data_IF_015374837284
#
_entry.id   IF_015374837284
#
_cell.length_a   1.000
_cell.length_b   1.000
_cell.length_c   1.000
_cell.angle_alpha   90.00
_cell.angle_beta   90.00
_cell.angle_gamma   90.00
#
_symmetry.space_group_name_H-M   'P 1'
#
loop_
_entity.id
_entity.type
_entity.pdbx_description
1 polymer ?
#
# COMPACT_ATOMS: atom_id res chain seq x y z
N UNK A 1 19.56 -16.59 8.06
CA UNK A 1 18.42 -16.99 8.05
C UNK A 1 18.19 -18.35 8.20
N UNK A 2 16.82 -19.28 8.46
CA UNK A 2 16.98 -20.72 7.72
C UNK A 2 15.98 -20.80 7.05
N UNK A 3 16.70 -21.32 6.04
CA UNK A 3 15.72 -21.52 4.99
C UNK A 3 14.21 -22.69 5.60
N UNK A 4 13.33 -22.45 4.86
CA UNK A 4 12.24 -22.61 4.83
C UNK A 4 11.53 -23.60 3.45
N UNK A 5 12.22 -23.48 2.20
CA UNK A 5 12.00 -24.35 1.36
C UNK A 5 11.88 -25.45 1.67
N UNK A 6 11.43 -26.75 0.70
CA UNK A 6 10.84 -27.80 0.83
C UNK A 6 12.24 -28.73 0.45
N UNK A 7 13.02 -27.96 -0.56
CA UNK A 7 14.58 -29.04 -0.77
C UNK A 7 15.96 -28.31 -0.09
N UNK A 8 15.44 -27.10 1.23
CA UNK A 8 16.80 -26.96 1.53
C UNK A 8 15.99 -26.39 3.16
N UNK A 9 15.43 -26.82 3.58
CA UNK A 9 14.71 -26.90 4.39
C UNK A 9 15.68 -27.11 6.13
N UNK A 10 15.68 -25.88 6.92
CA UNK A 10 16.85 -26.08 8.04
C UNK A 10 18.27 -25.72 7.93
N UNK A 11 18.49 -25.31 6.65
CA UNK A 11 19.99 -25.09 6.20
C UNK A 11 20.48 -23.46 6.67
N UNK A 12 21.27 -23.10 7.03
CA UNK A 12 21.75 -22.03 7.59
C UNK A 12 22.08 -21.36 6.71
N UNK A 13 21.36 -20.14 6.09
CA UNK A 13 22.21 -19.34 5.14
C UNK A 13 22.73 -17.53 5.95
N UNK A 14 23.93 -17.21 5.93
CA UNK A 14 24.29 -15.63 6.32
C UNK A 14 24.45 -15.18 5.36
N UNK A 15 23.44 -13.86 4.91
CA UNK A 15 23.57 -12.73 4.14
C UNK A 15 24.27 -11.66 4.92
N UNK A 16 25.68 -11.92 3.96
CA UNK A 16 26.66 -10.69 4.15
C UNK A 16 26.16 -9.35 2.85
N UNK A 17 25.65 -8.20 3.68
CA UNK A 17 25.68 -6.95 3.04
C UNK A 17 27.06 -6.51 2.16
N UNK A 18 27.24 -6.20 0.82
CA UNK A 18 28.56 -5.67 0.10
C UNK A 18 28.59 -4.59 1.04
N UNK A 19 29.85 -4.06 1.57
CA UNK A 19 30.68 -3.03 2.04
C UNK A 19 30.14 -1.87 1.46
N UNK A 20 29.72 -0.71 2.05
CA UNK A 20 29.44 0.55 1.52
C UNK A 20 28.02 0.78 1.78
N UNK A 21 27.28 -0.06 1.90
CA UNK A 21 25.27 0.71 2.33
C UNK A 21 25.34 0.47 3.08
N UNK A 22 24.77 1.88 3.95
CA UNK A 22 24.18 1.70 5.40
C UNK A 22 22.65 1.24 5.30
N UNK A 23 22.49 0.19 6.15
CA UNK A 23 21.28 -0.35 6.57
C UNK A 23 21.16 -0.44 8.20
N UNK A 24 19.63 0.35 7.59
CA UNK A 24 19.27 0.66 8.98
C UNK A 24 18.92 -0.64 10.04
N UNK A 25 19.04 -0.63 11.19
CA UNK A 25 18.83 -1.69 12.12
C UNK A 25 17.82 -1.45 12.78
N UNK A 26 17.09 -2.76 13.14
CA UNK A 26 15.86 -3.22 13.64
C UNK A 26 15.74 -1.84 14.81
N UNK A 27 15.75 -1.84 15.30
CA UNK A 27 15.71 -0.47 16.30
C UNK A 27 15.30 0.74 15.82
N UNK A 28 16.25 1.17 14.78
CA UNK A 28 16.30 2.75 14.23
C UNK A 28 14.96 2.46 13.28
N UNK A 29 14.82 1.56 12.59
CA UNK A 29 13.59 1.00 12.02
C UNK A 29 11.82 1.22 12.67
N UNK A 30 12.27 0.71 13.84
CA UNK A 30 10.99 0.55 14.93
C UNK A 30 10.75 1.88 15.26
N UNK A 31 12.16 2.80 15.59
CA UNK A 31 11.47 4.33 16.19
C UNK A 31 11.13 5.10 14.50
N UNK A 32 11.52 4.93 13.48
CA UNK A 32 10.98 5.21 12.22
C UNK A 32 9.37 5.04 12.10
N UNK A 33 9.18 4.19 12.47
CA UNK A 33 7.18 3.12 12.33
C UNK A 33 6.87 4.00 13.90
N UNK A 34 7.21 4.26 14.35
CA UNK A 34 6.80 5.19 15.94
C UNK A 34 6.83 6.01 15.52
N UNK A 35 7.57 6.57 14.93
CA UNK A 35 7.44 8.16 14.23
C UNK A 35 7.10 8.40 13.22
N UNK A 36 6.42 7.78 12.57
CA UNK A 36 4.97 7.69 11.41
C UNK A 36 3.81 8.82 11.62
N UNK A 37 3.05 9.40 11.49
CA UNK A 37 2.29 9.99 11.41
C UNK A 37 1.04 9.39 11.43
N UNK A 38 0.44 8.51 10.20
CA UNK A 38 -0.47 7.29 9.89
C UNK A 38 -0.46 6.45 11.01
N UNK A 39 0.67 5.61 11.71
CA UNK A 39 0.72 5.04 12.59
C UNK A 39 0.35 5.29 13.45
N UNK A 40 0.65 6.45 14.40
CA UNK A 40 0.25 6.96 15.43
C UNK A 40 -0.91 7.56 15.93
N UNK A 41 -1.46 8.21 14.63
CA UNK A 41 -3.06 8.40 14.61
C UNK A 41 -3.97 6.46 14.95
N UNK A 42 -3.33 5.81 14.15
CA UNK A 42 -4.02 4.41 14.28
C UNK A 42 -3.87 3.36 15.26
N UNK A 43 -3.04 4.21 16.25
CA UNK A 43 -2.35 3.38 17.41
C UNK A 43 -3.82 4.12 18.35
N UNK A 44 -3.61 5.52 18.37
CA UNK A 44 -4.49 6.36 19.77
C UNK A 44 -5.99 5.91 19.16
N UNK A 45 -6.33 5.79 18.11
CA UNK A 45 -8.10 5.28 17.71
C UNK A 45 -7.74 4.02 18.20
N UNK A 46 -7.09 3.38 17.83
CA UNK A 46 -7.55 1.55 18.28
C UNK A 46 -6.97 1.67 19.54
N UNK A 47 -6.64 2.12 19.97
CA UNK A 47 -6.18 2.16 21.58
C UNK A 47 -6.87 2.91 22.75
N UNK A 48 -8.00 3.50 22.47
CA UNK A 48 -8.95 3.76 22.95
C UNK A 48 -11.04 3.53 23.01
N UNK A 49 -11.36 3.65 23.79
CA UNK A 49 -12.40 2.63 24.37
C UNK A 49 -12.78 1.46 25.23
N UNK A 50 -11.54 1.14 25.83
CA UNK A 50 -11.59 -0.48 26.06
C UNK A 50 -11.03 -1.38 25.92
N UNK A 51 -10.19 -1.09 24.66
CA UNK A 51 -9.46 -1.77 23.91
C UNK A 51 -7.82 -1.77 24.14
N UNK A 52 -6.67 -2.97 23.70
CA UNK A 52 -5.65 -2.80 24.17
C UNK A 52 -4.76 -2.90 22.84
N UNK A 53 -3.76 -2.31 22.86
CA UNK A 53 -2.91 -2.19 21.30
C UNK A 53 -1.76 -3.01 21.62
N UNK A 54 -1.28 -4.23 21.25
CA UNK A 54 0.17 -4.93 21.23
C UNK A 54 0.38 -5.17 19.80
N UNK A 55 1.73 -4.81 19.98
CA UNK A 55 3.15 -4.99 19.21
C UNK A 55 3.34 -6.68 18.90
N UNK A 56 3.29 -7.40 17.81
CA UNK A 56 4.19 -8.16 17.65
C UNK A 56 5.26 -8.37 17.60
N UNK A 57 6.28 -9.00 16.71
CA UNK A 57 7.50 -9.27 16.89
C UNK A 57 8.30 -8.24 15.70
N UNK A 58 9.36 -7.72 15.48
CA UNK A 58 9.64 -7.20 14.31
C UNK A 58 10.24 -8.29 13.54
N UNK A 59 9.73 -8.37 12.22
CA UNK A 59 10.51 -9.38 11.59
C UNK A 59 11.33 -8.64 10.60
N UNK A 60 12.40 -9.09 10.27
CA UNK A 60 13.42 -8.78 9.21
C UNK A 60 13.92 -9.51 8.58
N UNK A 61 13.43 -9.56 7.29
CA UNK A 61 13.88 -10.52 5.92
C UNK A 61 14.55 -9.64 4.97
N UNK A 62 15.75 -10.28 4.60
CA UNK A 62 16.46 -10.16 3.64
C UNK A 62 15.98 -11.11 2.20
N UNK A 63 16.19 -9.73 1.47
CA UNK A 63 15.33 -9.87 -0.12
C UNK A 63 16.66 -9.56 -0.93
N UNK A 64 17.18 -10.57 -1.33
CA UNK A 64 18.47 -10.10 -2.44
C UNK A 64 19.47 -9.02 -1.70
N UNK A 65 19.21 -7.87 -2.29
CA UNK A 65 20.07 -6.73 -1.64
C UNK A 65 19.43 -5.69 -1.37
N UNK A 66 18.00 -6.14 -0.55
CA UNK A 66 17.44 -5.19 0.31
C UNK A 66 16.68 -5.96 1.82
N UNK A 67 16.37 -5.38 2.49
CA UNK A 67 15.74 -5.79 4.22
C UNK A 67 14.72 -5.13 4.20
N UNK A 68 13.33 -6.06 4.14
CA UNK A 68 11.88 -5.86 4.71
C UNK A 68 12.15 -6.15 5.87
N UNK A 69 11.18 -5.11 6.48
CA UNK A 69 10.96 -5.43 7.97
C UNK A 69 9.33 -5.49 7.92
N UNK A 70 8.84 -6.03 8.59
CA UNK A 70 7.34 -6.30 8.88
C UNK A 70 6.79 -5.95 10.36
N UNK A 71 6.27 -5.48 10.93
CA UNK A 71 5.30 -5.34 12.16
C UNK A 71 4.36 -5.06 12.54
N UNK A 72 3.95 -6.36 12.40
CA UNK A 72 1.91 -6.64 12.90
C UNK A 72 2.02 -6.18 14.16
N UNK A 73 0.54 -5.32 14.05
CA UNK A 73 0.00 -4.82 15.15
C UNK A 73 -1.77 -5.42 15.44
N UNK A 74 -1.68 -5.71 16.56
CA UNK A 74 -2.95 -6.65 17.22
C UNK A 74 -3.96 -5.57 18.47
N UNK A 75 -4.91 -5.49 17.88
CA UNK A 75 -5.98 -5.38 19.06
C UNK A 75 -6.70 -6.26 19.67
N UNK A 76 -6.43 -5.62 20.82
CA UNK A 76 -7.98 -6.90 22.11
C UNK A 76 -8.90 -5.75 23.04
N UNK A 77 -9.49 -6.62 23.60
CA UNK A 77 -10.73 -6.00 24.32
C UNK A 77 -10.27 -6.10 26.08
N UNK A 78 -10.24 -4.78 26.58
CA UNK A 78 -9.48 -5.20 27.83
C UNK A 78 -10.32 -6.38 28.54
N UNK A 79 -10.69 -7.16 28.13
CA UNK A 79 -11.24 -8.26 28.92
C UNK A 79 -10.48 -9.61 28.94
N UNK A 80 -10.44 -10.47 30.26
CA UNK A 80 -9.61 -11.66 30.65
C UNK A 80 -9.12 -12.38 29.67
N UNK A 81 -10.58 -12.59 28.56
CA UNK A 81 -10.93 -13.97 27.84
C UNK A 81 -10.65 -13.22 26.22
N UNK A 82 -10.31 -11.85 25.90
CA UNK A 82 -10.06 -11.35 24.94
C UNK A 82 -9.31 -12.05 24.00
N UNK A 83 -9.40 -12.60 22.63
CA UNK A 83 -8.36 -13.13 21.87
C UNK A 83 -7.78 -11.51 20.76
N UNK A 84 -6.56 -11.55 20.80
CA UNK A 84 -6.30 -10.67 19.98
C UNK A 84 -6.30 -10.62 18.40
N UNK A 85 -7.15 -9.87 17.97
CA UNK A 85 -7.28 -9.74 16.19
C UNK A 85 -6.35 -8.66 15.49
N UNK A 86 -5.73 -9.29 14.57
CA UNK A 86 -4.61 -8.37 13.79
C UNK A 86 -5.30 -7.50 13.13
N UNK A 87 -4.89 -6.07 13.34
CA UNK A 87 -6.02 -4.64 12.79
C UNK A 87 -4.84 -3.93 11.56
N UNK A 88 -3.38 -4.02 11.90
CA UNK A 88 -2.77 -3.38 10.64
C UNK A 88 -1.27 -4.32 10.90
N UNK A 89 -0.91 -3.80 9.54
CA UNK A 89 0.81 -4.31 9.70
C UNK A 89 1.59 -3.43 9.19
N UNK A 90 2.71 -2.94 9.51
CA UNK A 90 3.45 -1.66 8.81
C UNK A 90 4.86 -2.73 8.65
N UNK A 91 4.35 -2.03 7.32
CA UNK A 91 5.87 -3.11 6.18
C UNK A 91 6.77 -1.65 5.79
N UNK A 92 8.16 -1.64 6.05
CA UNK A 92 9.28 -0.98 5.48
C UNK A 92 10.36 -1.80 4.83
N UNK A 93 10.24 -0.46 3.89
CA UNK A 93 11.50 -1.00 2.79
C UNK A 93 11.68 0.36 2.26
N UNK A 94 13.67 0.31 3.13
CA UNK A 94 14.39 1.25 2.50
C UNK A 94 14.15 2.55 3.67
N UNK A 95 13.10 3.58 2.41
CA UNK A 95 12.88 4.79 3.58
C UNK A 95 11.36 4.40 3.53
N UNK A 96 10.72 4.05 2.56
CA UNK A 96 8.97 3.57 2.44
C UNK A 96 8.69 2.95 3.29
N UNK A 97 7.73 3.72 3.97
CA UNK A 97 6.74 2.91 5.59
C UNK A 97 5.64 2.60 5.23
N UNK A 98 4.71 1.88 5.05
CA UNK A 98 3.32 1.23 4.40
C UNK A 98 2.60 1.01 6.11
N UNK A 99 1.35 1.34 5.49
CA UNK A 99 0.34 0.57 7.01
C UNK A 99 -0.68 0.36 6.56
N UNK A 100 -1.02 -1.14 6.21
CA UNK A 100 -2.18 -1.52 5.58
C UNK A 100 -3.37 -2.57 6.78
N UNK A 101 -3.97 -2.86 6.22
CA UNK A 101 -4.70 -3.57 6.81
C UNK A 101 -4.29 -5.39 6.70
N UNK A 102 -3.59 -5.61 5.84
CA UNK A 102 -2.83 -6.93 5.44
C UNK A 102 -1.43 -6.81 5.02
N UNK A 103 -0.75 -7.81 4.97
CA UNK A 103 0.41 -8.01 4.40
C UNK A 103 0.54 -7.65 3.36
N UNK A 104 -0.19 -8.41 2.57
CA UNK A 104 0.15 -7.98 0.75
C UNK A 104 0.01 -6.47 0.22
N UNK A 105 -0.96 -5.91 0.95
CA UNK A 105 -1.76 -4.75 0.68
C UNK A 105 0.07 -3.50 1.05
N UNK A 106 0.30 -3.90 2.58
CA UNK A 106 1.65 -2.95 2.85
C UNK A 106 2.57 -2.98 1.92
N UNK A 107 3.20 -4.97 1.55
CA UNK A 107 4.14 -5.12 0.52
C UNK A 107 4.37 -4.03 -0.40
N UNK A 108 2.95 -4.27 -1.17
CA UNK A 108 2.33 -3.50 -2.36
C UNK A 108 2.52 -2.18 -2.49
N UNK A 109 2.54 -1.45 -1.21
CA UNK A 109 2.79 -0.45 -0.85
C UNK A 109 4.28 0.33 -1.07
N UNK A 110 4.32 -0.73 0.02
CA UNK A 110 5.93 -0.61 0.94
C UNK A 110 7.25 -0.66 -0.77
N UNK A 111 6.88 -1.65 -1.74
CA UNK A 111 7.58 -1.64 -2.77
C UNK A 111 7.20 -1.38 -4.34
N UNK A 112 6.35 -0.74 -4.25
CA UNK A 112 5.49 -0.53 -5.31
C UNK A 112 5.11 -1.53 -6.54
N UNK A 113 5.18 -2.78 -5.68
CA UNK A 113 5.31 -3.59 -6.93
C UNK A 113 4.02 -4.23 -6.77
N UNK A 114 2.79 -4.48 -8.04
CA UNK A 114 1.79 -5.21 -7.73
C UNK A 114 2.03 -6.35 -7.32
N UNK A 115 1.89 -7.04 -6.00
CA UNK A 115 1.71 -8.68 -5.90
C UNK A 115 0.53 -9.16 -6.88
N UNK A 116 0.74 -10.10 -7.89
CA UNK A 116 -0.25 -10.54 -8.54
C UNK A 116 -0.71 -11.45 -7.66
N UNK A 117 -1.29 -11.59 -6.28
CA UNK A 117 -1.51 -13.16 -5.97
C UNK A 117 -3.01 -12.46 -5.36
N UNK A 118 -4.20 -13.16 -5.56
CA UNK A 118 -5.39 -13.23 -5.44
C UNK A 118 -5.50 -12.67 -3.86
N UNK A 119 -6.51 -12.03 -3.52
CA UNK A 119 -6.33 -12.07 -2.11
C UNK A 119 -7.32 -13.00 -1.86
N UNK A 120 -7.11 -14.53 -0.96
CA UNK A 120 -8.24 -15.03 -0.25
C UNK A 120 -8.23 -14.76 0.78
N UNK A 121 -9.70 -13.73 0.96
CA UNK A 121 -10.22 -13.39 2.04
C UNK A 121 -11.65 -12.74 1.81
N UNK A 122 -12.61 -13.28 1.80
CA UNK A 122 -13.99 -12.99 1.73
C UNK A 122 -14.75 -12.04 3.13
N UNK A 123 -15.07 -11.21 3.24
CA UNK A 123 -16.34 -10.63 4.00
C UNK A 123 -17.47 -10.51 2.99
N UNK A 124 -18.60 -10.38 3.50
CA UNK A 124 -19.19 -11.21 2.52
C UNK A 124 -19.93 -10.02 1.53
N UNK A 125 -20.83 -10.49 0.48
CA UNK A 125 -21.39 -9.81 -0.93
C UNK A 125 -22.48 -8.77 -0.17
N UNK A 126 -21.64 -7.39 -0.32
CA UNK A 126 -22.94 -6.85 -0.74
C UNK A 126 -22.84 -5.92 -1.73
N UNK A 127 -23.78 -6.38 -2.61
CA UNK A 127 -24.00 -5.36 -4.16
C UNK A 127 -23.69 -3.72 -4.13
N UNK A 128 -22.73 -3.74 -4.25
CA UNK A 128 -22.11 -1.88 -4.80
C UNK A 128 -20.63 -1.63 -5.53
N UNK A 129 -20.67 -1.11 -6.33
CA UNK A 129 -19.46 -0.75 -6.53
C UNK A 129 -18.88 -0.27 -5.72
N UNK A 130 -17.35 -1.22 -6.00
CA UNK A 130 -16.12 -0.92 -4.64
C UNK A 130 -16.14 0.63 -4.44
N UNK A 131 -15.35 0.83 -3.01
CA UNK A 131 -15.57 1.89 -2.48
C UNK A 131 -14.50 3.44 -3.59
N UNK A 132 -14.88 4.32 -3.24
CA UNK A 132 -14.06 5.34 -4.22
C UNK A 132 -12.54 5.17 -4.19
N UNK A 133 -12.24 4.97 -3.21
CA UNK A 133 -10.61 4.82 -3.25
C UNK A 133 -10.21 3.49 -4.38
N UNK A 134 -11.12 2.11 -4.41
CA UNK A 134 -10.68 0.91 -4.90
C UNK A 134 -11.07 1.67 -6.60
N UNK A 135 -11.52 2.30 -6.63
CA UNK A 135 -12.33 2.60 -8.18
C UNK A 135 -11.44 3.73 -8.47
N UNK A 136 -10.64 4.48 -7.64
CA UNK A 136 -9.57 5.49 -8.48
C UNK A 136 -8.54 4.56 -8.39
N UNK A 137 -8.04 3.91 -7.38
CA UNK A 137 -7.06 3.26 -7.73
C UNK A 137 -7.19 1.73 -8.95
N UNK A 138 -8.09 1.49 -8.77
CA UNK A 138 -8.72 0.24 -10.31
C UNK A 138 -8.55 1.34 -11.76
N UNK A 139 -8.45 2.93 -12.13
CA UNK A 139 -8.87 3.95 -12.94
C UNK A 139 -6.80 3.98 -13.11
N UNK A 140 -6.25 4.46 -12.11
CA UNK A 140 -4.98 4.78 -12.04
C UNK A 140 -4.07 3.95 -12.66
N UNK A 141 -3.91 2.22 -12.31
CA UNK A 141 -3.93 1.45 -12.33
C UNK A 141 -3.94 0.55 -14.30
N UNK A 142 -5.36 1.25 -14.79
CA UNK A 142 -5.29 1.29 -15.92
C UNK A 142 -4.64 2.41 -16.57
N UNK A 143 -4.18 3.51 -16.34
CA UNK A 143 -3.67 4.73 -17.00
C UNK A 143 -2.15 4.43 -17.08
N UNK A 144 -1.91 3.29 -16.29
CA UNK A 144 -0.07 3.09 -15.91
C UNK A 144 -0.15 1.97 -17.20
N UNK A 145 -1.29 1.29 -17.84
CA UNK A 145 -0.79 0.41 -18.72
C UNK A 145 -0.93 0.94 -19.98
N UNK A 146 -1.84 1.98 -20.19
CA UNK A 146 -1.71 2.93 -21.39
C UNK A 146 -0.53 3.56 -21.43
N UNK A 147 -0.12 4.31 -20.77
CA UNK A 147 1.57 4.46 -20.55
C UNK A 147 2.78 3.36 -21.13
N UNK A 148 2.43 2.46 -20.39
CA UNK A 148 3.37 1.36 -21.45
C UNK A 148 3.55 1.07 -22.64
N UNK A 149 1.97 0.77 -22.78
CA UNK A 149 1.63 0.95 -24.00
C UNK A 149 1.88 1.99 -25.38
N UNK A 150 1.74 3.17 -24.86
CA UNK A 150 2.06 4.75 -25.71
C UNK A 150 3.78 4.52 -25.88
N UNK A 151 4.93 4.22 -24.94
CA UNK A 151 6.14 4.28 -24.87
C UNK A 151 7.17 2.99 -26.34
N UNK A 152 6.07 1.68 -25.88
CA UNK A 152 6.03 0.86 -26.69
C UNK A 152 5.79 1.16 -28.11
N UNK A 153 4.42 1.96 -28.33
CA UNK A 153 4.42 2.60 -29.54
C UNK A 153 5.47 3.84 -30.26
N UNK A 154 5.84 4.53 -28.91
CA UNK A 154 7.03 5.52 -29.32
C UNK A 154 8.21 4.80 -29.62
N UNK A 155 8.88 3.87 -28.99
CA UNK A 155 9.97 2.96 -29.76
C UNK A 155 9.61 2.08 -30.90
N UNK A 156 8.58 2.30 -31.24
CA UNK A 156 8.29 1.32 -32.68
C UNK A 156 8.07 2.54 -33.36
N UNK A 157 8.10 3.74 -33.51
CA UNK A 157 7.67 4.99 -34.24
C UNK A 157 6.51 4.51 -34.86
N UNK A 158 5.68 4.49 -33.83
CA UNK A 158 3.87 4.31 -34.26
C UNK A 158 3.04 5.29 -33.38
N UNK A 159 3.42 6.82 -34.32
CA UNK A 159 2.93 8.02 -33.61
C UNK A 159 1.47 8.14 -33.54
N UNK A 160 0.74 7.04 -34.27
CA UNK A 160 -0.74 7.13 -34.41
C UNK A 160 -1.23 6.55 -33.04
N UNK A 161 -0.55 4.98 -32.49
CA UNK A 161 -0.67 4.44 -31.48
C UNK A 161 -0.27 4.87 -30.42
N UNK A 162 0.80 5.51 -30.18
CA UNK A 162 1.32 6.21 -29.32
C UNK A 162 0.69 7.78 -28.43
N UNK A 163 -0.07 8.24 -29.64
CA UNK A 163 -1.41 9.42 -29.72
C UNK A 163 -2.40 8.73 -28.96
N UNK A 164 -2.84 7.55 -29.53
CA UNK A 164 -4.32 7.05 -29.09
C UNK A 164 -4.14 6.32 -27.64
N UNK A 165 -2.92 5.94 -27.26
CA UNK A 165 -2.59 5.24 -26.13
C UNK A 165 -2.31 6.63 -24.68
N UNK A 166 -2.02 7.65 -25.58
CA UNK A 166 -1.45 8.60 -24.39
C UNK A 166 -2.78 9.44 -23.74
N UNK A 167 -4.10 9.30 -25.06
CA UNK A 167 -5.53 10.28 -24.63
C UNK A 167 -6.02 9.13 -23.76
N UNK A 168 -5.65 7.95 -23.83
CA UNK A 168 -6.61 7.09 -22.91
C UNK A 168 -6.27 7.23 -21.43
N UNK A 169 -5.24 7.34 -21.55
CA UNK A 169 -4.35 7.68 -20.11
C UNK A 169 -4.82 8.81 -19.36
N UNK A 170 -5.02 9.69 -20.41
CA UNK A 170 -5.18 11.30 -19.47
C UNK A 170 -6.39 11.05 -19.30
N UNK A 171 -7.19 10.45 -20.21
CA UNK A 171 -9.03 10.14 -19.51
C UNK A 171 -9.02 9.17 -18.09
N UNK A 172 -8.27 8.06 -18.12
CA UNK A 172 -8.32 7.81 -16.77
C UNK A 172 -7.64 8.14 -15.39
N UNK A 173 -6.92 9.41 -15.68
CA UNK A 173 -6.23 10.02 -14.96
C UNK A 173 -7.26 11.21 -14.21
N UNK A 174 -7.66 11.96 -15.54
CA UNK A 174 -8.85 12.76 -15.18
C UNK A 174 -10.25 12.05 -14.59
N UNK A 175 -10.99 10.97 -15.01
CA UNK A 175 -11.86 10.28 -14.02
C UNK A 175 -11.46 9.90 -13.06
N UNK A 176 -10.13 9.60 -12.42
CA UNK A 176 -9.70 9.42 -11.05
C UNK A 176 -9.90 10.27 -10.38
N UNK A 177 -9.45 11.70 -11.20
CA UNK A 177 -9.70 13.01 -10.15
C UNK A 177 -11.08 13.52 -9.63
N UNK A 178 -11.86 13.22 -10.93
CA UNK A 178 -12.89 13.97 -10.72
C UNK A 178 -14.15 12.55 -9.65
N UNK A 179 -13.68 11.43 -9.35
CA UNK A 179 -14.09 10.41 -8.77
C UNK A 179 -13.37 11.10 -7.14
N UNK A 180 -12.18 11.38 -6.86
CA UNK A 180 -12.01 12.29 -5.65
C UNK A 180 -12.49 13.68 -5.65
N UNK A 181 -12.80 14.21 -6.33
CA UNK A 181 -13.00 15.78 -6.17
C UNK A 181 -14.79 15.91 -5.61
N UNK A 182 -15.36 14.66 -6.04
CA UNK A 182 -17.53 14.05 -5.42
C UNK A 182 -17.61 15.21 -6.39
N UNK A 183 -19.46 14.79 -6.13
CA UNK A 183 -20.07 15.65 -6.91
C UNK A 183 -20.01 17.04 -6.63
N UNK A 184 -19.55 17.86 -7.35
CA UNK A 184 -19.50 19.34 -7.18
C UNK A 184 -21.09 19.75 -6.79
N UNK A 185 -21.81 20.01 -6.04
CA UNK A 185 -22.97 20.70 -6.59
C UNK A 185 -23.10 22.31 -6.97
N UNK A 186 -24.14 21.77 -8.09
CA UNK A 186 -24.64 23.47 -8.55
C UNK A 186 -23.94 24.72 -8.86
N UNK A 187 -23.85 25.00 -10.25
CA UNK A 187 -23.92 26.05 -10.86
C UNK A 187 -24.11 27.31 -10.16
N UNK A 188 -24.01 28.30 -9.39
CA UNK A 188 -24.84 29.40 -8.76
C UNK A 188 -24.68 30.10 -9.89
N UNK A 189 -25.74 30.63 -9.85
CA UNK A 189 -26.39 31.97 -10.97
C UNK A 189 -25.37 33.32 -10.80
N UNK A 190 -25.03 33.71 -12.33
CA UNK A 190 -24.21 35.15 -12.16
C UNK A 190 -24.94 35.96 -11.32
N UNK A 191 -24.48 36.99 -10.94
CA UNK A 191 -24.68 38.43 -10.52
C UNK A 191 -25.15 39.20 -11.84
N UNK A 192 -26.56 39.74 -11.87
CA UNK A 192 -27.02 40.35 -12.59
C UNK A 192 -26.32 41.59 -12.68
N UNK A 193 -26.09 42.15 -14.02
CA UNK A 193 -25.89 43.20 -14.23
C UNK A 193 -26.91 44.41 -13.94
N UNK A 194 -26.48 46.13 -14.04
CA UNK A 194 -27.47 46.96 -14.13
C UNK A 194 -28.29 47.48 -12.70
N UNK A 195 -28.41 48.31 -12.44
CA UNK A 195 -28.00 50.24 -13.11
C UNK A 195 -27.18 51.19 -13.33
#
# INVERSE_FOLDING_TARGET
AVNSDPEDYGELVAFTFPSGRDVDGPGLIFSRINSDQEFSEARTLLGTGGSEVRFGDLLTIPIEDSILYVLPMYVRANQEAAVPELKLVMVVNGSSVSVATSLSEAIEEATGATTGGEPGGEPPPDGGTGTVDQQVQQLLRQAVEHFVAAEAALRDGDLATYQAELEQAQALVERANDLVAGPTGEPSPSPSVSP
#
